data_IF_311137969194
#
_entry.id   IF_311137969194
#
_cell.length_a   1.000
_cell.length_b   1.000
_cell.length_c   1.000
_cell.angle_alpha   90.00
_cell.angle_beta   90.00
_cell.angle_gamma   90.00
#
_symmetry.space_group_name_H-M   'P 1'
#
loop_
_entity.id
_entity.type
_entity.pdbx_description
1 polymer ?
#
# COMPACT_ATOMS: atom_id res chain seq x y z
N UNK A 1 37.91 4.11 17.64
CA UNK A 1 37.34 5.38 17.29
C UNK A 1 37.00 5.07 15.92
N UNK A 2 38.09 4.60 14.84
CA UNK A 2 37.49 5.01 13.38
C UNK A 2 36.21 3.45 13.45
N UNK A 3 36.72 2.37 14.25
CA UNK A 3 35.73 1.60 13.57
C UNK A 3 34.47 1.50 14.22
N UNK A 4 34.19 2.20 15.12
CA UNK A 4 33.18 2.88 15.58
C UNK A 4 31.93 3.87 15.00
N UNK A 5 32.84 4.77 14.70
CA UNK A 5 32.28 5.16 13.37
C UNK A 5 31.97 4.48 12.43
N UNK A 6 32.81 3.94 11.80
CA UNK A 6 32.21 2.69 10.33
C UNK A 6 31.29 2.18 10.63
N UNK A 7 31.40 1.55 11.71
CA UNK A 7 29.65 0.64 11.97
C UNK A 7 28.67 1.42 12.17
N UNK A 8 28.28 2.86 12.82
CA UNK A 8 27.75 3.43 12.43
C UNK A 8 27.35 4.12 11.09
N UNK A 9 28.18 4.59 10.70
CA UNK A 9 27.96 5.27 9.05
C UNK A 9 27.36 3.69 8.27
N UNK A 10 27.61 2.43 8.43
CA UNK A 10 27.26 1.00 7.96
C UNK A 10 25.64 0.86 8.49
N UNK A 11 25.22 1.21 9.51
CA UNK A 11 24.07 1.38 10.06
C UNK A 11 22.88 2.02 9.28
N UNK A 12 23.78 3.53 8.85
CA UNK A 12 22.40 4.63 8.52
C UNK A 12 23.01 4.08 7.10
N UNK A 13 23.51 3.57 6.18
CA UNK A 13 23.76 3.43 4.93
C UNK A 13 22.89 1.80 4.79
N UNK A 14 22.80 0.81 6.19
CA UNK A 14 21.71 -0.27 5.89
C UNK A 14 20.49 -0.11 5.57
N UNK A 15 19.85 1.16 6.97
CA UNK A 15 19.04 1.60 6.89
C UNK A 15 18.10 2.76 5.44
N UNK A 16 19.60 3.14 4.76
CA UNK A 16 19.26 4.25 3.55
C UNK A 16 18.66 3.13 2.78
N UNK A 17 19.50 2.46 2.36
CA UNK A 17 19.13 1.29 1.26
C UNK A 17 17.98 0.19 1.39
N UNK A 18 17.72 0.03 2.62
CA UNK A 18 16.60 -0.64 3.29
C UNK A 18 15.09 0.51 2.93
N UNK A 19 15.44 1.55 2.67
CA UNK A 19 14.86 2.73 2.85
C UNK A 19 14.49 2.67 1.05
N UNK A 20 15.26 3.26 0.09
CA UNK A 20 15.58 2.92 -0.58
C UNK A 20 14.18 1.44 -1.70
N UNK A 21 14.70 0.67 -1.16
CA UNK A 21 14.39 -0.79 -1.32
C UNK A 21 12.93 -1.36 -0.93
N UNK A 22 12.35 -0.44 0.01
CA UNK A 22 11.26 -1.18 0.45
C UNK A 22 10.05 0.04 -0.25
N UNK A 23 10.60 1.50 -0.29
CA UNK A 23 9.99 2.35 -1.24
C UNK A 23 9.65 2.17 -3.25
N UNK A 24 11.11 1.80 -3.13
CA UNK A 24 11.23 1.41 -4.71
C UNK A 24 10.49 -0.56 -4.79
N UNK A 25 10.39 -0.99 -4.08
CA UNK A 25 9.56 -2.10 -3.61
C UNK A 25 7.84 -1.79 -3.58
N UNK A 26 7.60 -0.88 -2.90
CA UNK A 26 5.99 -0.46 -2.66
C UNK A 26 5.99 -0.04 -4.55
N UNK A 27 6.57 0.35 -5.44
CA UNK A 27 6.33 0.69 -7.25
C UNK A 27 6.40 -0.98 -7.20
N UNK A 28 6.35 -2.35 -6.81
CA UNK A 28 6.60 -3.39 -7.12
C UNK A 28 5.02 -4.31 -7.53
N UNK A 29 4.45 -3.72 -6.33
CA UNK A 29 2.68 -3.79 -6.47
C UNK A 29 2.69 -3.18 -7.79
N UNK A 30 1.76 -4.14 -9.18
CA UNK A 30 1.73 -3.54 -10.13
C UNK A 30 0.28 -2.61 -9.91
N UNK A 31 0.65 -1.42 -10.58
CA UNK A 31 -0.69 -0.32 -10.74
C UNK A 31 -1.54 -0.82 -11.42
N UNK A 32 -3.03 -0.92 -10.89
CA UNK A 32 -3.99 -1.31 -11.44
C UNK A 32 -4.33 -0.46 -12.16
N UNK A 33 -4.78 -0.75 -13.65
CA UNK A 33 -4.74 -0.62 -15.16
C UNK A 33 -5.54 0.89 -15.15
N UNK A 34 -6.55 1.03 -14.34
CA UNK A 34 -7.30 1.67 -14.30
C UNK A 34 -6.67 3.58 -13.16
N UNK A 35 -5.47 3.44 -12.75
CA UNK A 35 -4.55 4.17 -12.23
C UNK A 35 -4.37 5.47 -13.54
N UNK A 36 -4.05 5.21 -14.84
CA UNK A 36 -3.54 6.56 -15.92
C UNK A 36 -4.49 7.16 -16.87
N UNK A 37 -5.93 6.80 -16.06
CA UNK A 37 -7.21 7.20 -17.01
C UNK A 37 -7.77 8.50 -16.70
N UNK A 38 -7.05 9.08 -15.51
CA UNK A 38 -7.75 10.61 -14.59
C UNK A 38 -6.15 11.81 -14.35
N UNK A 39 -6.20 12.38 -14.80
CA UNK A 39 -4.86 13.27 -14.68
C UNK A 39 -5.28 13.80 -12.70
N UNK A 40 -6.43 13.48 -12.25
CA UNK A 40 -7.08 13.81 -10.90
C UNK A 40 -6.39 12.45 -10.05
N UNK A 41 -5.95 11.27 -10.44
CA UNK A 41 -5.32 10.35 -9.71
C UNK A 41 -3.92 10.33 -10.03
N UNK A 42 -3.86 10.91 -10.92
CA UNK A 42 -1.93 10.38 -10.80
C UNK A 42 -1.47 11.95 -9.57
N UNK A 43 -1.72 12.82 -9.59
CA UNK A 43 -2.15 13.65 -8.22
C UNK A 43 -1.55 13.24 -6.98
N UNK A 44 -3.00 12.27 -6.38
CA UNK A 44 -3.28 11.65 -5.33
C UNK A 44 -2.24 9.88 -5.33
N UNK A 45 -1.25 9.61 -6.50
CA UNK A 45 -0.30 8.57 -6.10
C UNK A 45 1.20 9.78 -5.59
N UNK A 46 1.49 10.65 -6.03
CA UNK A 46 2.61 11.56 -6.47
C UNK A 46 2.66 12.19 -4.93
N UNK A 47 1.52 12.44 -4.54
CA UNK A 47 1.20 12.88 -3.13
C UNK A 47 1.42 12.02 -1.78
N UNK A 48 1.27 10.61 -2.23
CA UNK A 48 1.28 9.37 -1.51
C UNK A 48 2.69 9.09 -1.52
N UNK A 49 3.46 9.09 -2.75
CA UNK A 49 4.43 8.67 -2.68
C UNK A 49 5.16 9.99 -1.29
N UNK A 50 5.12 11.30 -1.51
CA UNK A 50 5.50 12.38 -0.35
C UNK A 50 5.18 11.72 0.88
N UNK A 51 3.87 11.98 0.86
CA UNK A 51 3.83 11.46 2.45
C UNK A 51 4.37 10.00 2.87
N UNK A 52 4.62 8.77 2.29
CA UNK A 52 5.16 8.11 2.52
C UNK A 52 6.59 8.20 2.80
N UNK A 53 7.60 8.96 2.34
CA UNK A 53 8.78 9.37 2.11
C UNK A 53 8.73 10.48 3.18
N UNK A 54 7.85 11.13 3.51
CA UNK A 54 7.75 12.12 5.22
C UNK A 54 7.69 10.95 6.14
N UNK A 55 6.72 10.35 6.29
CA UNK A 55 6.91 9.24 7.54
C UNK A 55 8.03 8.28 7.47
N UNK A 56 8.52 8.30 6.28
CA UNK A 56 10.40 6.99 6.90
C UNK A 56 10.86 7.87 7.11
N UNK A 57 11.12 9.09 6.67
CA UNK A 57 12.23 10.54 6.87
C UNK A 57 12.19 10.53 9.00
N UNK A 58 10.79 10.46 9.31
CA UNK A 58 10.64 11.17 10.65
C UNK A 58 10.86 9.75 11.28
N UNK A 59 10.48 7.92 10.47
CA UNK A 59 10.78 6.77 11.55
C UNK A 59 12.53 7.02 11.42
N UNK A 60 13.12 7.17 10.99
CA UNK A 60 14.38 7.57 10.98
C UNK A 60 15.27 8.19 11.66
N UNK A 61 15.07 9.55 11.91
CA UNK A 61 14.98 10.39 13.22
C UNK A 61 14.47 9.66 14.29
N UNK A 62 13.58 8.96 14.49
CA UNK A 62 13.58 8.69 15.72
C UNK A 62 14.18 7.08 15.89
N UNK A 63 14.95 6.71 14.97
CA UNK A 63 15.18 5.75 15.51
C UNK A 63 16.68 6.41 15.91
N UNK A 64 17.04 7.14 15.37
CA UNK A 64 18.78 7.49 16.11
C UNK A 64 18.52 7.72 17.06
N UNK A 65 17.14 8.63 17.69
CA UNK A 65 16.95 9.11 19.16
C UNK A 65 16.59 7.65 20.06
N UNK A 66 15.63 6.71 19.44
CA UNK A 66 14.93 5.51 20.53
C UNK A 66 15.59 4.47 20.02
N UNK A 67 15.96 4.15 21.01
CA UNK A 67 17.04 2.71 20.84
C UNK A 67 15.96 1.22 21.44
N UNK A 68 15.23 1.98 22.16
CA UNK A 68 14.54 0.57 22.77
C UNK A 68 13.56 -0.15 22.07
N UNK A 69 14.10 -1.57 22.50
CA UNK A 69 13.67 -2.30 21.14
C UNK A 69 11.51 -2.93 21.92
N UNK A 70 11.68 -2.54 22.68
CA UNK A 70 9.82 -2.45 23.09
C UNK A 70 9.14 -1.80 21.96
N UNK A 71 9.75 -0.51 21.60
CA UNK A 71 9.01 0.50 21.19
C UNK A 71 8.83 0.02 19.78
N UNK A 72 10.18 -0.31 18.95
CA UNK A 72 10.14 -1.07 17.76
C UNK A 72 9.48 -2.13 17.55
N UNK A 73 9.37 -3.11 18.50
CA UNK A 73 8.43 -4.34 18.32
C UNK A 73 7.06 -3.73 18.45
N UNK A 74 6.70 -2.82 19.28
CA UNK A 74 5.07 -2.58 19.18
C UNK A 74 4.51 -1.83 18.15
N UNK A 75 5.65 -0.87 17.14
CA UNK A 75 5.48 -0.21 15.91
C UNK A 75 5.30 -1.31 15.32
N UNK A 76 5.93 -2.17 14.53
CA UNK A 76 6.24 -2.94 13.95
C UNK A 76 4.68 -3.99 14.13
N UNK A 77 4.37 -4.09 15.23
CA UNK A 77 2.84 -4.96 15.31
C UNK A 77 1.59 -3.97 15.04
N UNK A 78 1.64 -2.71 15.52
CA UNK A 78 0.64 -1.88 14.92
C UNK A 78 0.46 -1.61 13.47
N UNK A 79 1.78 -1.50 12.94
CA UNK A 79 1.86 -1.34 11.13
C UNK A 79 1.47 -2.38 10.71
N UNK A 80 2.23 -3.96 10.88
CA UNK A 80 1.17 -5.06 10.48
C UNK A 80 -0.19 -5.34 10.50
N UNK A 81 -0.83 -4.70 11.78
CA UNK A 81 -2.04 -5.16 12.02
C UNK A 81 -3.06 -4.06 10.90
N UNK A 82 -2.29 -2.48 11.03
CA UNK A 82 -2.90 -1.58 9.90
C UNK A 82 -2.88 -2.24 8.39
N UNK A 83 -1.25 -2.60 8.14
CA UNK A 83 -1.31 -3.29 6.09
C UNK A 83 -2.36 -3.98 6.13
N UNK A 84 -2.59 -5.65 6.76
CA UNK A 84 -3.49 -6.47 6.60
C UNK A 84 -4.98 -5.86 6.75
N UNK A 85 -5.37 -4.67 7.79
CA UNK A 85 -6.64 -4.15 7.68
C UNK A 85 -7.11 -3.60 6.16
N UNK A 86 -6.02 -2.44 5.95
CA UNK A 86 -6.13 -1.91 4.78
C UNK A 86 -6.09 -2.31 3.62
N UNK A 87 -5.08 -3.73 3.75
CA UNK A 87 -4.92 -4.73 2.34
C UNK A 87 -6.61 -5.06 2.54
N UNK A 88 -6.95 -6.01 3.56
CA UNK A 88 -8.22 -6.56 3.31
C UNK A 88 -9.43 -5.31 3.00
N UNK A 89 -9.24 -3.89 3.45
CA UNK A 89 -10.25 -3.06 3.39
C UNK A 89 -10.53 -3.19 1.79
N UNK A 90 -9.25 -2.55 1.11
CA UNK A 90 -8.91 -2.62 -0.74
C UNK A 90 -9.51 -3.91 -1.22
N UNK A 91 -9.31 -4.89 -1.06
CA UNK A 91 -9.17 -6.01 -1.83
C UNK A 91 -10.92 -5.92 -1.81
N UNK A 92 -11.54 -6.12 -0.39
CA UNK A 92 -13.20 -6.15 -0.96
C UNK A 92 -13.66 -4.90 -1.42
N UNK A 93 -13.49 -3.80 -1.46
CA UNK A 93 -13.76 -2.45 -2.05
C UNK A 93 -13.37 -2.49 -3.69
N UNK A 94 -12.10 -3.31 -3.87
CA UNK A 94 -11.98 -3.56 -5.49
C UNK A 94 -12.58 -4.45 -5.96
N UNK A 95 -13.29 -5.49 -5.19
CA UNK A 95 -13.85 -6.51 -5.64
C UNK A 95 -15.11 -5.77 -5.69
N UNK A 96 -15.96 -5.20 -5.13
CA UNK A 96 -17.58 -4.31 -4.88
C UNK A 96 -17.25 -3.15 -6.04
N UNK A 97 -16.43 -2.17 -6.61
CA UNK A 97 -16.00 -1.46 -6.97
C UNK A 97 -15.85 -1.45 -8.64
N UNK A 98 -15.05 -2.78 -8.34
CA UNK A 98 -14.68 -2.91 -10.09
C UNK A 98 -15.45 -3.90 -11.00
N UNK A 99 -15.20 -4.19 -12.32
CA UNK A 99 -15.75 -4.91 -13.09
C UNK A 99 -15.06 -5.67 -13.82
N UNK A 100 -14.83 -6.61 -14.45
CA UNK A 100 -13.89 -7.64 -15.27
C UNK A 100 -14.09 -7.39 -16.62
N UNK A 101 -13.61 -6.61 -17.64
CA UNK A 101 -13.82 -6.51 -18.67
C UNK A 101 -12.14 -6.64 -19.75
N UNK A 102 -12.70 -8.09 -20.18
CA UNK A 102 -11.25 -8.08 -21.27
C UNK A 102 -10.01 -8.85 -20.45
N UNK A 103 -8.74 -8.60 -20.10
CA UNK A 103 -7.79 -8.41 -19.10
C UNK A 103 -7.67 -6.62 -18.54
N UNK A 104 -8.27 -6.26 -17.89
CA UNK A 104 -8.50 -5.08 -17.45
C UNK A 104 -9.81 -5.31 -16.00
N UNK A 105 -9.55 -4.52 -14.83
CA UNK A 105 -10.47 -3.98 -14.01
C UNK A 105 -11.16 -3.02 -14.23
N UNK A 106 -12.42 -2.80 -14.36
CA UNK A 106 -12.56 -1.20 -14.67
C UNK A 106 -13.53 -0.74 -13.68
N UNK A 107 -13.33 0.28 -13.07
CA UNK A 107 -14.09 0.82 -11.88
C UNK A 107 -15.47 1.39 -12.64
N UNK A 108 -16.42 0.95 -11.82
CA UNK A 108 -17.87 1.32 -12.21
C UNK A 108 -17.88 2.19 -10.61
N UNK A 109 -18.98 2.70 -10.68
CA UNK A 109 -20.00 3.87 -10.00
C UNK A 109 -21.09 3.13 -8.62
N UNK A 110 -21.65 4.02 -8.04
CA UNK A 110 -22.49 3.47 -7.12
C UNK A 110 -24.39 4.30 -7.73
N UNK A 111 -24.03 5.05 -8.74
CA UNK A 111 -25.11 5.91 -9.04
C UNK A 111 -25.29 5.75 -10.61
N UNK A 112 -26.16 5.06 -10.63
CA UNK A 112 -26.83 4.64 -12.39
C UNK A 112 -27.30 5.84 -12.98
N UNK A 113 -26.93 5.87 -14.32
CA UNK A 113 -27.83 6.91 -15.26
C UNK A 113 -29.43 7.08 -15.55
N UNK A 114 -30.35 8.07 -15.69
CA UNK A 114 -31.64 7.81 -15.58
C UNK A 114 -32.59 6.63 -16.66
N UNK A 115 -31.08 6.28 -17.87
CA UNK A 115 -31.67 5.46 -18.66
C UNK A 115 -30.65 4.29 -18.28
N UNK A 116 -30.87 3.09 -17.53
CA UNK A 116 -29.84 1.83 -16.99
C UNK A 116 -30.11 1.12 -18.33
N UNK A 117 -28.80 0.85 -18.67
CA UNK A 117 -28.70 -0.16 -20.02
C UNK A 117 -28.96 -1.27 -19.82
N UNK A 118 -28.81 -1.93 -18.41
CA UNK A 118 -29.16 -3.23 -18.01
C UNK A 118 -30.53 -3.39 -17.79
N UNK A 119 -31.42 -2.26 -17.31
CA UNK A 119 -32.53 -2.50 -17.50
C UNK A 119 -33.20 -2.68 -18.39
N UNK A 120 -33.04 -1.72 -19.88
CA UNK A 120 -33.32 -2.20 -20.96
C UNK A 120 -33.05 -3.20 -21.31
N UNK A 121 -31.70 -3.69 -21.10
CA UNK A 121 -31.47 -5.04 -22.05
C UNK A 121 -32.27 -6.35 -21.17
N UNK A 122 -32.88 -6.13 -20.02
CA UNK A 122 -33.17 -6.82 -19.48
C UNK A 122 -34.72 -6.71 -20.13
N UNK A 123 -35.52 -5.76 -20.24
CA UNK A 123 -36.82 -5.70 -20.84
C UNK A 123 -37.13 -6.01 -22.33
N UNK A 124 -35.82 -6.33 -22.75
CA UNK A 124 -35.83 -6.69 -24.51
C UNK A 124 -35.74 -7.91 -24.29
N UNK A 125 -34.63 -8.80 -23.45
CA UNK A 125 -34.02 -10.43 -23.53
C UNK A 125 -34.35 -11.13 -22.54
N UNK A 126 -35.19 -10.59 -21.65
CA UNK A 126 -35.62 -11.55 -20.44
C UNK A 126 -34.97 -12.19 -19.25
N UNK A 127 -33.80 -11.79 -19.26
CA UNK A 127 -32.98 -11.68 -18.39
C UNK A 127 -31.99 -10.57 -18.12
N UNK A 128 -31.53 -10.48 -16.87
CA UNK A 128 -30.12 -9.54 -16.17
C UNK A 128 -29.60 -10.10 -16.06
N UNK A 129 -28.24 -9.28 -17.07
CA UNK A 129 -26.55 -9.90 -17.26
C UNK A 129 -26.15 -11.04 -16.16
N UNK A 130 -25.26 -10.94 -15.90
CA UNK A 130 -24.32 -11.41 -15.22
C UNK A 130 -23.67 -10.55 -14.90
N UNK A 131 -22.63 -10.33 -13.37
CA UNK A 131 -21.65 -9.33 -13.17
C UNK A 131 -20.77 -9.19 -14.07
N UNK A 132 -20.37 -10.69 -14.52
CA UNK A 132 -19.28 -10.28 -15.40
C UNK A 132 -19.44 -9.86 -17.32
N UNK A 133 -20.67 -9.75 -17.22
CA UNK A 133 -21.15 -9.86 -18.87
C UNK A 133 -21.38 -8.48 -18.72
N UNK A 134 -22.25 -7.91 -17.91
CA UNK A 134 -22.86 -6.28 -17.81
C UNK A 134 -21.50 -5.31 -18.56
N UNK A 135 -20.20 -5.46 -18.49
CA UNK A 135 -19.09 -4.80 -19.20
C UNK A 135 -19.28 -4.70 -20.72
N UNK A 136 -19.38 -6.39 -21.09
CA UNK A 136 -19.83 -6.50 -22.46
C UNK A 136 -20.93 -5.52 -22.92
N UNK A 137 -22.17 -5.45 -22.58
CA UNK A 137 -23.16 -4.52 -23.05
C UNK A 137 -22.62 -3.24 -23.13
N UNK A 138 -21.72 -3.18 -22.12
CA UNK A 138 -21.94 -1.21 -22.38
C UNK A 138 -20.68 -1.20 -23.18
N UNK A 139 -19.72 -2.04 -23.67
CA UNK A 139 -18.19 -2.31 -24.47
C UNK A 139 -16.93 -1.84 -23.54
N UNK A 140 -17.22 -1.65 -21.96
CA UNK A 140 -16.25 -1.13 -21.27
C UNK A 140 -16.37 -0.10 -20.96
N UNK A 141 -17.28 0.59 -21.43
CA UNK A 141 -17.30 2.20 -21.11
C UNK A 141 -18.57 2.33 -20.19
N UNK A 142 -17.97 2.42 -18.48
CA UNK A 142 -18.73 2.79 -17.03
C UNK A 142 -19.27 3.74 -17.45
N UNK A 143 -19.66 5.05 -18.07
CA UNK A 143 -20.28 6.30 -18.07
C UNK A 143 -21.18 5.98 -19.14
N UNK A 144 -21.42 4.92 -19.76
CA UNK A 144 -22.87 4.83 -20.50
C UNK A 144 -23.81 4.18 -19.15
N UNK A 145 -23.49 3.33 -18.04
CA UNK A 145 -24.31 3.10 -17.23
C UNK A 145 -24.21 3.77 -15.98
N UNK A 146 -23.36 4.31 -15.42
CA UNK A 146 -22.82 4.98 -14.01
C UNK A 146 -22.37 6.57 -14.15
N UNK A 147 -23.36 7.44 -13.43
CA UNK A 147 -22.67 8.59 -13.49
C UNK A 147 -21.20 8.96 -13.01
N UNK A 148 -20.72 10.07 -13.66
CA UNK A 148 -19.14 10.36 -13.95
C UNK A 148 -18.38 10.92 -12.21
N UNK A 149 -19.43 11.44 -11.90
CA UNK A 149 -19.00 11.66 -10.18
C UNK A 149 -18.75 10.44 -9.25
N UNK A 150 -19.66 9.31 -9.13
CA UNK A 150 -19.76 8.59 -8.87
C UNK A 150 -18.69 7.36 -8.96
N UNK A 151 -17.94 7.00 -9.96
CA UNK A 151 -17.15 7.07 -10.30
C UNK A 151 -15.78 7.35 -10.58
N UNK A 152 -16.12 8.96 -10.39
CA UNK A 152 -14.45 9.38 -9.92
C UNK A 152 -14.27 9.09 -8.16
N UNK A 153 -15.82 9.13 -7.59
CA UNK A 153 -15.80 8.84 -5.75
C UNK A 153 -14.96 7.89 -5.69
N UNK A 154 -15.60 6.61 -6.20
CA UNK A 154 -15.14 5.24 -6.36
C UNK A 154 -13.27 4.86 -6.52
N UNK A 155 -13.15 5.38 -7.90
CA UNK A 155 -11.94 5.58 -8.28
C UNK A 155 -10.82 6.40 -7.03
N UNK A 156 -11.12 7.35 -6.40
CA UNK A 156 -10.52 8.08 -5.12
C UNK A 156 -10.02 7.44 -4.21
N UNK A 157 -11.83 6.76 -3.80
CA UNK A 157 -11.28 5.54 -2.32
C UNK A 157 -10.63 4.66 -2.82
N UNK A 158 -10.71 3.63 -3.97
CA UNK A 158 -9.89 2.77 -4.14
C UNK A 158 -8.07 3.68 -4.15
N UNK A 159 -8.22 4.35 -4.63
CA UNK A 159 -6.74 5.14 -4.50
C UNK A 159 -6.04 5.31 -3.16
N UNK A 160 -7.07 5.95 -2.19
CA UNK A 160 -6.61 5.71 -1.17
C UNK A 160 -6.38 5.03 -0.12
N UNK A 161 -7.27 4.06 -0.38
CA UNK A 161 -7.29 2.14 -0.13
C UNK A 161 -5.72 1.55 -0.62
N UNK A 162 -5.12 1.83 -1.71
CA UNK A 162 -4.14 1.21 -2.39
C UNK A 162 -2.88 1.84 -1.52
N UNK A 163 -3.54 3.51 -1.44
CA UNK A 163 -2.03 4.20 -0.29
C UNK A 163 -2.46 4.24 0.50
N UNK A 164 -2.71 3.52 1.61
CA UNK A 164 -2.52 3.34 2.84
C UNK A 164 -1.77 1.99 3.12
N UNK A 165 -2.25 1.02 1.87
CA UNK A 165 -1.40 0.00 2.05
C UNK A 165 -0.09 -0.20 1.96
N UNK A 166 0.19 0.60 0.92
CA UNK A 166 1.66 1.29 0.89
C UNK A 166 2.47 2.17 1.87
N UNK A 167 1.75 2.83 2.45
CA UNK A 167 2.19 3.73 3.67
C UNK A 167 2.60 2.61 5.15
N UNK A 168 1.02 1.85 5.18
CA UNK A 168 1.30 0.85 6.26
C UNK A 168 2.71 -0.16 6.25
N UNK A 169 2.67 -0.65 4.68
CA UNK A 169 3.68 -1.84 4.59
C UNK A 169 5.17 -1.36 4.65
N UNK A 170 4.90 0.12 4.16
CA UNK A 170 6.64 0.76 4.31
C UNK A 170 7.38 0.94 5.76
N UNK A 171 5.98 1.54 6.77
CA UNK A 171 6.18 1.59 8.47
C UNK A 171 6.44 0.15 8.70
N UNK A 172 5.43 -0.62 8.30
CA UNK A 172 6.29 -2.50 8.89
C UNK A 172 7.64 -2.70 8.50
N UNK A 173 8.14 -2.17 7.65
CA UNK A 173 9.14 -3.03 6.74
C UNK A 173 10.14 -2.06 7.60
N UNK A 174 10.32 -0.64 7.90
CA UNK A 174 10.87 0.38 8.58
C UNK A 174 11.02 -0.48 9.90
N UNK A 175 10.64 -0.51 10.63
CA UNK A 175 9.80 -0.92 12.00
C UNK A 175 10.52 -1.89 12.41
N UNK A 176 10.17 -2.65 10.95
CA UNK A 176 10.76 -4.26 11.43
C UNK A 176 12.28 -4.80 10.94
N UNK A 177 13.25 -4.10 10.31
CA UNK A 177 14.63 -3.87 10.01
C UNK A 177 15.00 -3.12 11.49
N UNK A 178 14.59 -1.82 11.86
CA UNK A 178 15.12 -1.28 12.89
C UNK A 178 14.65 -2.35 14.18
N UNK A 179 13.90 -2.78 14.69
CA UNK A 179 13.90 -4.08 15.15
C UNK A 179 15.04 -4.99 15.19
N UNK A 180 15.16 -5.45 13.93
CA UNK A 180 16.50 -6.59 14.06
C UNK A 180 17.64 -6.18 14.10
N UNK A 181 17.79 -4.72 13.73
CA UNK A 181 18.97 -4.02 14.41
C UNK A 181 19.74 -4.19 15.43
N UNK A 182 18.72 -3.48 16.04
CA UNK A 182 18.63 -3.77 17.58
C UNK A 182 18.69 -4.77 18.08
N UNK A 183 17.75 -5.83 17.53
CA UNK A 183 18.18 -7.19 18.58
C UNK A 183 19.54 -8.10 18.25
N UNK A 184 19.81 -7.44 16.83
CA UNK A 184 21.63 -8.02 16.40
C UNK A 184 22.82 -7.50 17.55
N UNK A 185 22.29 -5.89 17.76
CA UNK A 185 23.81 -5.34 18.66
C UNK A 185 23.74 -5.51 19.68
N UNK A 186 22.19 -6.09 20.72
CA UNK A 186 22.37 -6.48 21.92
C UNK A 186 22.59 -8.01 22.11
N UNK A 187 22.66 -8.85 21.15
CA UNK A 187 22.85 -10.19 21.18
C UNK A 187 24.79 -10.12 21.11
N UNK A 188 25.27 -9.28 20.05
CA UNK A 188 26.76 -8.78 19.85
C UNK A 188 27.59 -8.66 21.38
N UNK A 189 26.93 -7.50 21.75
CA UNK A 189 27.13 -6.99 23.18
C UNK A 189 27.74 -7.86 24.36
N UNK A 190 26.38 -9.21 24.38
CA UNK A 190 26.24 -10.04 25.15
C UNK A 190 27.45 -11.30 24.98
N UNK A 191 27.52 -11.54 23.51
CA UNK A 191 28.63 -12.48 23.58
C UNK A 191 30.22 -11.84 23.39
N UNK A 192 30.43 -10.01 23.27
CA UNK A 192 31.48 -9.95 24.21
C UNK A 192 32.08 -9.70 24.97
N UNK A 193 30.43 -9.74 26.13
CA UNK A 193 30.81 -9.59 27.39
C UNK A 193 30.95 -10.94 28.29
N UNK A 194 30.85 -12.17 27.50
CA UNK A 194 30.78 -13.31 28.63
C UNK A 194 32.51 -13.78 27.52
N UNK A 195 33.62 -13.14 28.27
CA UNK A 195 34.71 -13.58 28.19
C UNK A 195 34.93 -14.94 28.12
N UNK A 196 35.52 -15.74 27.63
CA UNK A 196 36.01 -17.27 27.77
C UNK A 196 36.39 -17.39 28.91
N UNK A 197 35.56 -18.29 30.05
CA UNK A 197 36.06 -19.26 30.78
C UNK A 197 37.24 -20.05 30.47
N UNK A 198 38.29 -19.52 29.81
CA UNK A 198 39.40 -21.00 29.73
C UNK A 198 39.54 -21.85 30.87
N UNK A 199 39.39 -22.61 30.76
CA UNK A 199 39.40 -23.53 31.43
C UNK A 199 40.59 -24.62 31.08
#
# INVERSE_FOLDING_TARGET
MLVTRLKEVWKEITLLSTWIASVTGAFIIPLPSWHFTDENTSFLMKFGVFMATVLAGFLILFSLKNKFIKIWMRLSIIFLILFISSYTAYHFCREAKTLPYIEKDIVIGNKMLDKDPFEIFKESHGFLPDRKERMMIILGEPEKAWTKESIRFNRVLLMMLLFLCYLFSAGFIISFCNLIILYKEKYTINVEKKPATIE
#
